data_IF_108607455698
#
_entry.id   IF_108607455698
#
_cell.length_a   1.000
_cell.length_b   1.000
_cell.length_c   1.000
_cell.angle_alpha   90.00
_cell.angle_beta   90.00
_cell.angle_gamma   90.00
#
_symmetry.space_group_name_H-M   'P 1'
#
loop_
_entity.id
_entity.type
_entity.pdbx_description
1 polymer ?
#
# COMPACT_ATOMS: atom_id res chain seq x y z
N UNK A 1 -19.15 -1.72 4.60
CA UNK A 1 -18.19 -0.78 3.36
C UNK A 1 -17.61 -2.12 2.25
N UNK A 2 -17.73 -2.16 1.01
CA UNK A 2 -17.60 -3.15 0.56
C UNK A 2 -15.89 -3.42 -0.08
N UNK A 3 -15.56 -4.36 0.14
CA UNK A 3 -14.26 -4.63 0.01
C UNK A 3 -13.68 -4.61 -1.51
N UNK A 4 -12.91 -4.75 -1.70
CA UNK A 4 -12.36 -4.58 -3.59
C UNK A 4 -12.44 -6.19 -3.64
N UNK A 5 -12.78 -6.92 -4.64
CA UNK A 5 -13.22 -8.05 -5.12
C UNK A 5 -11.47 -8.02 -5.77
N UNK A 6 -10.70 -7.59 -5.78
CA UNK A 6 -9.53 -7.65 -6.59
C UNK A 6 -7.92 -7.25 -5.63
N UNK A 7 -7.11 -8.17 -5.18
CA UNK A 7 -5.93 -7.87 -4.57
C UNK A 7 -5.03 -6.62 -5.39
N UNK A 8 -4.06 -6.55 -4.76
CA UNK A 8 -3.32 -5.46 -5.47
C UNK A 8 -2.49 -5.93 -6.50
N UNK A 9 -2.16 -7.26 -6.40
CA UNK A 9 -1.28 -7.58 -7.86
C UNK A 9 -2.18 -8.25 -8.77
N UNK A 10 -3.86 -8.56 -8.78
CA UNK A 10 -4.17 -8.56 -9.83
C UNK A 10 -4.68 -6.84 -10.57
N UNK A 11 -4.88 -6.16 -9.52
CA UNK A 11 -4.91 -4.18 -10.26
C UNK A 11 -4.03 -4.13 -10.99
N UNK A 12 -2.63 -4.71 -10.59
CA UNK A 12 -1.48 -4.17 -11.15
C UNK A 12 -1.28 -5.17 -12.74
N UNK A 13 -1.92 -6.15 -12.44
CA UNK A 13 -1.88 -6.97 -13.56
C UNK A 13 -2.78 -6.26 -14.60
N UNK A 14 -4.33 -5.87 -14.24
CA UNK A 14 -5.12 -5.22 -15.14
C UNK A 14 -4.65 -4.52 -15.74
N UNK A 15 -4.30 -3.17 -14.98
CA UNK A 15 -3.54 -1.99 -15.65
C UNK A 15 -2.34 -2.62 -16.50
N UNK A 16 -1.92 -3.04 -16.25
CA UNK A 16 -1.09 -3.84 -17.67
C UNK A 16 -1.49 -3.66 -18.85
N UNK A 17 -2.60 -4.47 -19.23
CA UNK A 17 -3.05 -4.66 -20.10
C UNK A 17 -3.89 -3.75 -20.99
N UNK A 18 -3.62 -2.78 -20.46
CA UNK A 18 -4.01 -1.33 -20.81
C UNK A 18 -2.69 -0.92 -21.53
N UNK A 19 -1.47 -0.78 -20.71
CA UNK A 19 -0.14 -0.55 -21.49
C UNK A 19 0.23 -1.75 -22.71
N UNK A 20 -0.32 -3.03 -23.01
CA UNK A 20 -0.50 -3.76 -23.72
C UNK A 20 -1.34 -3.58 -24.85
N UNK A 21 -2.02 -2.32 -24.32
CA UNK A 21 -2.95 -1.92 -25.64
C UNK A 21 -4.21 -2.26 -25.78
N UNK A 22 -4.52 -3.00 -24.48
CA UNK A 22 -6.15 -3.56 -24.53
C UNK A 22 -6.39 -1.84 -24.09
N UNK A 23 -8.26 -1.76 -24.74
CA UNK A 23 -9.12 -0.61 -24.27
C UNK A 23 -9.49 -0.56 -22.81
N UNK A 24 -9.61 0.90 -22.45
CA UNK A 24 -10.18 1.02 -20.73
C UNK A 24 -11.51 0.28 -21.08
N UNK A 25 -12.07 0.91 -21.83
CA UNK A 25 -13.49 0.28 -21.39
C UNK A 25 -13.84 -1.49 -22.22
N UNK A 26 -12.54 -1.93 -22.74
CA UNK A 26 -13.20 -3.86 -22.58
C UNK A 26 -12.57 -3.69 -21.43
N UNK A 27 -11.25 -3.49 -21.06
CA UNK A 27 -10.83 -3.98 -19.62
C UNK A 27 -11.85 -3.44 -18.35
N UNK A 28 -12.81 -2.49 -18.41
CA UNK A 28 -13.67 -2.31 -17.17
C UNK A 28 -14.94 -3.39 -17.26
N UNK A 29 -15.53 -3.57 -18.47
CA UNK A 29 -16.58 -4.63 -19.24
C UNK A 29 -16.13 -6.12 -18.68
N UNK A 30 -14.68 -6.71 -18.65
CA UNK A 30 -14.30 -7.49 -18.82
C UNK A 30 -14.12 -7.76 -17.66
N UNK A 31 -13.99 -7.30 -16.68
CA UNK A 31 -13.20 -7.21 -14.97
C UNK A 31 -14.31 -6.66 -14.17
N UNK A 32 -15.59 -6.14 -14.73
CA UNK A 32 -16.50 -5.62 -13.67
C UNK A 32 -16.44 -4.51 -13.58
N UNK A 33 -15.56 -3.39 -13.45
CA UNK A 33 -15.25 -2.40 -12.78
C UNK A 33 -15.47 -1.19 -13.90
N UNK A 34 -16.32 0.02 -13.13
CA UNK A 34 -16.33 1.59 -13.86
C UNK A 34 -15.30 1.89 -14.09
N UNK A 35 -14.81 2.59 -15.04
CA UNK A 35 -14.12 3.49 -15.45
C UNK A 35 -13.33 4.39 -14.19
N UNK A 36 -13.88 4.98 -13.23
CA UNK A 36 -13.81 5.74 -12.45
C UNK A 36 -12.79 5.41 -11.48
N UNK A 37 -13.32 3.58 -11.07
CA UNK A 37 -12.46 2.85 -10.47
C UNK A 37 -10.97 2.53 -10.49
N UNK A 38 -11.17 2.06 -12.23
CA UNK A 38 -10.09 2.02 -13.21
C UNK A 38 -9.02 3.19 -13.00
N UNK A 39 -9.67 4.25 -13.15
CA UNK A 39 -8.46 5.29 -13.21
C UNK A 39 -8.03 5.40 -11.42
N UNK A 40 -8.74 5.23 -10.70
CA UNK A 40 -8.33 5.59 -9.31
C UNK A 40 -6.93 4.47 -9.29
N UNK A 41 -6.75 3.41 -10.08
CA UNK A 41 -6.03 1.94 -9.69
C UNK A 41 -5.08 2.68 -10.48
N UNK A 42 -5.02 3.22 -11.68
CA UNK A 42 -3.85 3.97 -12.27
C UNK A 42 -3.13 5.16 -11.54
N UNK A 43 -4.27 5.60 -11.08
CA UNK A 43 -3.10 6.89 -10.24
C UNK A 43 -2.41 6.50 -8.94
N UNK A 44 -2.95 4.82 -8.27
CA UNK A 44 -2.31 4.90 -7.31
C UNK A 44 -1.06 3.43 -7.22
N UNK A 45 -1.05 2.73 -8.64
CA UNK A 45 -0.36 1.73 -8.96
C UNK A 45 -0.32 2.03 -10.25
N UNK A 46 -0.17 3.06 -10.98
CA UNK A 46 0.15 2.84 -11.98
C UNK A 46 1.44 3.18 -12.16
N UNK A 47 2.19 2.28 -13.24
CA UNK A 47 3.45 1.90 -13.44
C UNK A 47 4.25 1.51 -12.32
N UNK A 48 3.41 0.45 -11.26
CA UNK A 48 4.32 -0.51 -10.76
C UNK A 48 3.78 -2.09 -11.34
N UNK A 49 5.11 -2.80 -10.46
CA UNK A 49 5.40 -4.26 -11.21
C UNK A 49 5.02 -4.99 -10.20
N UNK A 50 4.66 -6.16 -10.50
CA UNK A 50 4.34 -7.02 -9.10
C UNK A 50 5.24 -7.14 -7.85
N UNK A 51 6.79 -7.53 -8.00
CA UNK A 51 8.15 -7.00 -7.23
C UNK A 51 7.62 -5.44 -6.63
N UNK A 52 7.39 -4.54 -7.23
CA UNK A 52 7.45 -3.47 -6.57
C UNK A 52 6.30 -3.17 -5.53
N UNK A 53 5.01 -3.93 -5.49
CA UNK A 53 4.14 -4.06 -4.71
C UNK A 53 4.55 -4.80 -3.22
N UNK A 54 5.68 -6.40 -3.52
CA UNK A 54 6.35 -6.72 -2.23
C UNK A 54 6.70 -6.01 -1.74
N UNK A 55 8.21 -5.23 -2.57
CA UNK A 55 8.63 -4.07 -1.72
C UNK A 55 8.05 -3.21 -0.92
N UNK A 56 6.82 -2.44 -1.70
CA UNK A 56 6.16 -1.74 -0.85
C UNK A 56 5.67 -2.20 0.37
N UNK A 57 5.33 -3.19 0.46
CA UNK A 57 4.73 -4.30 1.56
C UNK A 57 5.50 -4.11 2.90
N UNK A 58 6.59 -4.87 2.03
CA UNK A 58 7.74 -5.15 2.64
C UNK A 58 8.23 -3.74 3.62
N UNK A 59 9.00 -2.62 3.19
CA UNK A 59 8.82 -1.52 3.43
C UNK A 59 7.60 -0.97 4.08
N UNK A 60 6.42 -0.76 4.35
CA UNK A 60 5.83 -0.60 4.85
C UNK A 60 5.59 -1.15 6.42
N UNK A 61 6.13 -2.40 6.10
CA UNK A 61 5.76 -3.48 7.34
C UNK A 61 7.04 -2.79 8.15
N UNK A 62 8.88 -2.61 7.89
CA UNK A 62 9.75 -2.26 8.26
C UNK A 62 9.35 -0.84 9.00
N UNK A 63 8.24 0.04 8.66
CA UNK A 63 8.26 1.39 9.20
C UNK A 63 7.35 1.12 10.60
N UNK A 64 6.61 0.27 9.89
CA UNK A 64 5.40 -0.15 11.42
C UNK A 64 6.30 -0.23 12.17
N UNK A 65 7.13 -1.41 12.18
CA UNK A 65 8.09 -2.06 13.48
C UNK A 65 9.00 -1.09 13.79
N UNK A 66 9.47 -0.01 13.10
CA UNK A 66 10.40 1.02 13.70
C UNK A 66 9.77 2.12 14.20
N UNK A 67 8.41 2.27 13.98
CA UNK A 67 7.59 3.06 14.46
C UNK A 67 7.64 2.64 15.93
N UNK A 68 7.02 1.59 16.39
CA UNK A 68 6.45 0.87 17.39
C UNK A 68 7.94 0.81 18.32
N UNK A 69 8.84 0.38 17.57
CA UNK A 69 10.41 0.43 18.32
C UNK A 69 11.10 1.92 18.88
N UNK A 70 10.98 2.98 18.03
CA UNK A 70 10.75 3.81 18.59
C UNK A 70 9.90 4.20 19.89
N UNK A 71 8.56 4.18 19.79
CA UNK A 71 7.53 4.54 20.32
C UNK A 71 7.63 3.92 22.11
N UNK A 72 8.66 2.62 22.08
CA UNK A 72 8.49 2.11 23.09
C UNK A 72 10.30 2.14 23.73
N UNK A 73 10.98 3.22 22.85
CA UNK A 73 12.33 3.36 23.44
C UNK A 73 12.14 5.17 24.05
N UNK A 74 11.23 5.66 23.27
CA UNK A 74 10.76 7.05 23.62
C UNK A 74 10.38 6.72 25.46
N UNK A 75 9.34 5.79 25.37
CA UNK A 75 8.56 5.63 27.05
C UNK A 75 9.58 5.26 27.91
N UNK A 76 10.80 4.57 27.46
CA UNK A 76 11.62 4.04 28.43
C UNK A 76 12.32 5.09 28.51
N UNK A 77 13.00 5.87 28.01
CA UNK A 77 13.95 7.11 28.13
C UNK A 77 13.16 7.87 29.21
N UNK A 78 11.49 8.68 28.74
CA UNK A 78 10.95 9.04 29.77
C UNK A 78 10.99 8.90 31.25
N UNK A 79 10.65 7.21 31.16
CA UNK A 79 10.63 7.13 32.46
C UNK A 79 12.31 6.86 33.41
N UNK A 80 12.90 6.52 32.82
CA UNK A 80 14.55 6.60 33.59
C UNK A 80 14.49 8.13 33.60
N UNK A 81 14.23 9.55 32.74
CA UNK A 81 14.49 10.75 33.41
C UNK A 81 13.73 10.99 34.18
N UNK A 82 12.79 10.68 34.23
CA UNK A 82 11.92 10.70 35.77
C UNK A 82 11.67 10.16 36.86
N UNK A 83 12.58 8.71 36.78
CA UNK A 83 13.21 8.33 37.91
C UNK A 83 14.61 8.78 38.36
N UNK A 84 15.51 9.38 37.23
CA UNK A 84 16.94 10.29 37.57
C UNK A 84 16.50 11.55 38.52
N UNK A 85 14.97 12.25 37.78
CA UNK A 85 15.15 13.31 38.05
C UNK A 85 14.64 13.45 39.71
N UNK A 86 14.01 12.46 40.23
CA UNK A 86 13.63 12.10 41.34
C UNK A 86 14.85 12.13 42.67
N UNK A 87 16.36 11.50 42.58
CA UNK A 87 16.77 11.36 42.82
C UNK A 87 17.94 12.66 43.35
#
# INVERSE_FOLDING_TARGET
>A
MKRSKFTEAQIVSILKLAEQGAKVTDICREHGISSATYYQWKSKYGGLEASDLKRLRDMEAENAKLKKMYAELALENAAIKELLGKL
#
